data_IF_421215782680
#
_entry.id   IF_421215782680
#
_cell.length_a   1.000
_cell.length_b   1.000
_cell.length_c   1.000
_cell.angle_alpha   90.00
_cell.angle_beta   90.00
_cell.angle_gamma   90.00
#
_symmetry.space_group_name_H-M   'P 1'
#
loop_
_entity.id
_entity.type
_entity.pdbx_description
1 polymer ?
#
# COMPACT_ATOMS: atom_id res chain seq x y z
N UNK A 1 -52.91 -9.62 47.53
CA UNK A 1 -53.30 -9.92 46.01
C UNK A 1 -54.00 -7.92 45.67
N UNK A 2 -52.81 -7.61 45.00
CA UNK A 2 -53.70 -6.26 43.92
C UNK A 2 -52.95 -6.86 43.11
N UNK A 3 -54.02 -6.28 41.46
CA UNK A 3 -54.17 -6.77 40.46
C UNK A 3 -53.29 -5.91 39.27
N UNK A 4 -52.00 -6.30 38.39
CA UNK A 4 -51.28 -5.59 37.53
C UNK A 4 -52.12 -5.01 36.88
N UNK A 5 -52.37 -3.81 36.07
CA UNK A 5 -53.01 -2.90 35.22
C UNK A 5 -52.03 -3.17 33.72
N UNK A 6 -52.43 -3.69 32.70
CA UNK A 6 -51.01 -3.67 31.75
C UNK A 6 -51.08 -2.58 30.34
N UNK A 7 -52.31 -1.74 31.13
CA UNK A 7 -52.38 -1.01 29.98
C UNK A 7 -51.93 0.63 30.51
N UNK A 8 -50.45 1.23 30.20
CA UNK A 8 -49.94 2.08 30.18
C UNK A 8 -48.83 2.19 28.77
N UNK A 9 -49.30 2.49 27.77
CA UNK A 9 -48.09 3.60 26.88
C UNK A 9 -47.61 4.15 27.39
N UNK A 10 -46.83 4.09 27.48
CA UNK A 10 -45.26 5.22 27.93
C UNK A 10 -45.70 6.56 27.03
N UNK A 11 -46.02 7.74 27.41
CA UNK A 11 -45.63 9.30 27.00
C UNK A 11 -45.17 9.39 26.25
N UNK A 12 -44.89 9.53 24.59
CA UNK A 12 -43.46 10.09 24.33
C UNK A 12 -43.02 11.06 24.78
N UNK A 13 -41.82 10.86 25.74
CA UNK A 13 -40.74 12.03 25.67
C UNK A 13 -40.20 13.09 24.28
N UNK A 14 -41.02 13.86 24.04
CA UNK A 14 -40.49 14.64 23.35
C UNK A 14 -39.50 15.63 23.24
N UNK A 15 -38.39 14.60 22.30
CA UNK A 15 -36.90 15.27 22.85
C UNK A 15 -36.90 16.18 21.92
N UNK A 16 -36.84 17.67 22.01
CA UNK A 16 -36.81 19.00 21.20
C UNK A 16 -37.27 20.13 22.24
N UNK A 17 -36.72 21.28 22.46
CA UNK A 17 -37.54 22.45 23.01
C UNK A 17 -38.37 23.29 22.27
N UNK A 18 -39.51 23.93 22.89
CA UNK A 18 -40.38 24.50 21.97
C UNK A 18 -40.21 25.89 21.34
N UNK A 19 -39.09 26.34 21.00
CA UNK A 19 -38.04 27.02 19.98
C UNK A 19 -38.32 26.27 18.58
N UNK A 20 -37.86 24.65 19.29
CA UNK A 20 -37.62 23.76 17.59
C UNK A 20 -39.06 23.43 16.92
N UNK A 21 -39.85 23.21 17.70
CA UNK A 21 -41.28 22.94 16.98
C UNK A 21 -41.98 24.72 16.58
N UNK A 22 -41.24 25.74 16.83
CA UNK A 22 -42.17 26.88 16.31
C UNK A 22 -41.16 26.97 15.17
N UNK A 23 -40.05 26.23 14.68
CA UNK A 23 -39.27 26.59 13.38
C UNK A 23 -39.98 26.29 12.23
N UNK A 24 -41.09 24.75 12.21
CA UNK A 24 -41.40 24.09 11.43
C UNK A 24 -42.56 24.82 10.99
N UNK A 25 -43.36 25.76 12.16
CA UNK A 25 -44.72 26.39 11.96
C UNK A 25 -44.40 27.25 10.71
N UNK A 26 -43.35 28.21 10.65
CA UNK A 26 -43.10 29.65 9.66
C UNK A 26 -42.62 28.30 8.26
N UNK A 27 -42.53 27.33 7.95
CA UNK A 27 -42.18 26.82 6.73
C UNK A 27 -43.56 26.44 6.41
N UNK A 28 -44.78 27.00 6.59
CA UNK A 28 -45.77 26.76 6.51
C UNK A 28 -46.64 28.28 5.05
N UNK A 29 -45.67 29.05 4.68
CA UNK A 29 -45.80 30.10 4.22
C UNK A 29 -45.13 30.23 2.57
N UNK A 30 -43.89 29.40 2.64
CA UNK A 30 -43.40 29.03 1.53
C UNK A 30 -43.64 28.20 0.72
N UNK A 31 -44.71 28.30 -0.64
CA UNK A 31 -44.36 27.03 -1.39
C UNK A 31 -43.23 26.34 -1.74
N UNK A 32 -42.57 25.45 -1.08
CA UNK A 32 -41.62 24.65 -1.40
C UNK A 32 -42.15 23.85 -2.76
N UNK A 33 -42.19 24.58 -3.82
CA UNK A 33 -42.49 23.57 -4.90
C UNK A 33 -41.19 22.19 -4.82
N UNK A 34 -41.82 21.38 -4.33
CA UNK A 34 -40.80 19.84 -4.27
C UNK A 34 -40.36 20.24 -5.42
N UNK A 35 -38.79 19.83 -5.59
CA UNK A 35 -37.79 19.77 -6.61
C UNK A 35 -38.67 18.52 -7.42
N UNK A 36 -39.26 19.53 -8.19
CA UNK A 36 -39.64 18.90 -9.62
C UNK A 36 -38.98 17.58 -10.33
N UNK A 37 -39.66 16.71 -9.16
CA UNK A 37 -38.42 15.06 -9.86
C UNK A 37 -38.74 14.70 -11.19
N UNK A 38 -37.06 15.91 -11.88
CA UNK A 38 -37.14 15.65 -13.01
C UNK A 38 -37.22 13.99 -13.24
N UNK A 39 -38.08 14.14 -14.48
CA UNK A 39 -38.70 12.32 -14.98
C UNK A 39 -37.28 11.88 -14.82
N UNK A 40 -37.29 10.88 -13.52
CA UNK A 40 -36.39 9.13 -13.97
C UNK A 40 -36.81 8.80 -14.91
N UNK A 41 -35.08 9.13 -15.34
CA UNK A 41 -34.75 8.60 -17.25
C UNK A 41 -35.55 7.45 -17.02
N UNK A 42 -36.41 6.79 -17.99
CA UNK A 42 -36.59 5.69 -18.29
C UNK A 42 -35.92 4.64 -18.93
N UNK A 43 -34.78 5.07 -18.11
CA UNK A 43 -33.61 4.05 -18.99
C UNK A 43 -33.80 2.43 -18.54
N UNK A 44 -34.47 1.44 -18.98
CA UNK A 44 -34.73 0.30 -18.78
C UNK A 44 -33.66 -0.02 -17.99
N UNK A 45 -33.76 -1.18 -17.26
CA UNK A 45 -32.35 -1.99 -16.66
C UNK A 45 -31.64 -2.94 -17.92
N UNK A 46 -31.06 -2.42 -18.12
CA UNK A 46 -29.79 -3.08 -19.47
C UNK A 46 -28.73 -4.45 -18.45
N UNK A 47 -29.25 -5.39 -18.95
CA UNK A 47 -28.37 -6.65 -17.93
C UNK A 47 -26.79 -6.60 -19.09
N UNK A 48 -26.66 -5.80 -20.18
CA UNK A 48 -25.75 -6.26 -21.00
C UNK A 48 -24.82 -5.53 -20.36
N UNK A 49 -25.40 -3.77 -20.32
CA UNK A 49 -24.57 -2.56 -20.12
C UNK A 49 -24.09 -3.21 -18.63
N UNK A 50 -24.77 -3.52 -17.95
CA UNK A 50 -24.03 -3.73 -16.27
C UNK A 50 -23.35 -4.78 -16.15
N UNK A 51 -22.86 -5.88 -17.42
CA UNK A 51 -22.65 -7.01 -16.96
C UNK A 51 -21.08 -6.53 -17.49
N UNK A 52 -20.99 -5.27 -18.42
CA UNK A 52 -19.52 -4.39 -19.41
C UNK A 52 -19.10 -3.62 -18.42
N UNK A 53 -20.22 -2.84 -17.22
CA UNK A 53 -19.68 -2.37 -16.72
C UNK A 53 -18.96 -2.57 -15.39
N UNK A 54 -19.49 -3.85 -14.97
CA UNK A 54 -18.93 -4.62 -13.82
C UNK A 54 -17.31 -5.27 -14.45
N UNK A 55 -17.67 -5.38 -15.49
CA UNK A 55 -16.16 -6.26 -16.00
C UNK A 55 -15.04 -5.24 -16.18
N UNK A 56 -15.32 -3.74 -16.49
CA UNK A 56 -14.27 -2.37 -16.48
C UNK A 56 -13.69 -2.28 -15.59
N UNK A 57 -15.11 -2.11 -14.22
CA UNK A 57 -14.89 -2.10 -12.97
C UNK A 57 -14.04 -2.83 -12.30
N UNK A 58 -13.51 -4.34 -12.56
CA UNK A 58 -13.14 -5.28 -11.96
C UNK A 58 -11.90 -5.50 -12.89
N UNK A 59 -11.50 -4.93 -14.33
CA UNK A 59 -10.07 -4.89 -14.97
C UNK A 59 -9.87 -3.33 -14.11
N UNK A 60 -10.80 -2.33 -13.91
CA UNK A 60 -9.47 -1.12 -13.10
C UNK A 60 -9.09 -1.52 -11.82
N UNK A 61 -9.89 -2.40 -10.96
CA UNK A 61 -9.79 -2.39 -9.45
C UNK A 61 -8.63 -3.72 -9.71
N UNK A 62 -8.05 -4.65 -10.37
CA UNK A 62 -7.28 -5.67 -10.78
C UNK A 62 -5.61 -5.26 -11.41
N UNK A 63 -5.79 -3.83 -11.97
CA UNK A 63 -4.69 -2.82 -12.23
C UNK A 63 -4.27 -1.61 -11.13
N UNK A 64 -5.18 -1.40 -10.37
CA UNK A 64 -4.92 -1.43 -9.08
C UNK A 64 -4.22 -1.53 -7.78
N UNK A 65 -4.51 -2.63 -7.73
CA UNK A 65 -3.76 -3.62 -6.73
C UNK A 65 -2.52 -4.30 -7.46
N UNK A 66 -2.45 -4.75 -8.91
CA UNK A 66 -1.44 -4.67 -9.27
C UNK A 66 -0.48 -3.22 -9.12
N UNK A 67 -1.18 -2.58 -9.40
CA UNK A 67 -0.07 -0.88 -8.86
C UNK A 67 0.62 -0.77 -7.89
N UNK A 68 -0.30 -1.10 -6.60
CA UNK A 68 -0.06 -0.89 -4.90
C UNK A 68 0.79 -2.11 -4.50
N UNK A 69 0.77 -3.61 -5.06
CA UNK A 69 1.30 -4.83 -4.77
C UNK A 69 3.18 -4.06 -5.92
N UNK A 70 3.23 -3.55 -6.86
CA UNK A 70 4.53 -2.74 -7.42
C UNK A 70 4.90 -1.83 -6.55
N UNK A 71 4.09 -1.13 -6.19
CA UNK A 71 4.88 -0.05 -5.09
C UNK A 71 5.43 -0.56 -4.22
N UNK A 72 4.42 -1.79 -2.98
CA UNK A 72 4.88 -2.29 -1.73
C UNK A 72 5.97 -2.86 -2.02
N UNK A 73 6.45 -3.56 -2.93
CA UNK A 73 7.77 -4.50 -3.61
C UNK A 73 8.91 -3.61 -3.75
N UNK A 74 8.87 -2.44 -4.30
CA UNK A 74 9.70 -1.14 -4.46
C UNK A 74 9.91 -0.74 -3.44
N UNK A 75 9.29 -0.59 -2.20
CA UNK A 75 9.52 0.04 -0.91
C UNK A 75 9.76 -0.97 0.10
N UNK A 76 10.01 -2.41 -0.17
CA UNK A 76 9.83 -3.56 0.80
C UNK A 76 11.56 -3.65 0.85
N UNK A 77 12.05 -4.63 1.93
CA UNK A 77 13.54 -4.92 2.02
C UNK A 77 12.93 -6.34 2.54
N UNK A 78 14.00 -7.26 2.45
CA UNK A 78 13.91 -9.09 2.45
C UNK A 78 14.14 -8.56 4.54
N UNK A 79 13.30 -8.94 4.49
CA UNK A 79 13.85 -10.04 6.92
C UNK A 79 14.64 -10.62 6.50
N UNK A 80 15.45 -10.51 7.69
CA UNK A 80 16.46 -11.63 8.12
C UNK A 80 15.91 -11.73 9.79
N UNK A 81 16.31 -13.31 9.83
CA UNK A 81 15.93 -13.50 11.44
C UNK A 81 16.47 -13.04 12.26
N UNK A 82 17.86 -12.26 12.30
CA UNK A 82 19.04 -11.76 13.21
C UNK A 82 18.13 -10.33 13.18
N UNK A 83 17.73 -9.88 12.28
CA UNK A 83 16.65 -8.46 12.19
C UNK A 83 15.82 -8.11 13.19
N UNK A 84 16.31 -7.95 14.46
CA UNK A 84 15.10 -7.70 15.46
C UNK A 84 14.11 -6.44 15.57
N UNK A 85 14.53 -5.52 14.45
CA UNK A 85 13.67 -4.18 14.48
C UNK A 85 14.00 -3.72 13.10
N UNK A 86 13.33 -2.92 12.62
CA UNK A 86 12.58 -2.40 10.88
C UNK A 86 14.31 -1.30 10.96
N UNK A 87 14.75 -1.99 9.74
CA UNK A 87 16.40 -1.01 9.45
C UNK A 87 15.91 0.29 8.22
N UNK A 88 14.40 0.85 8.50
CA UNK A 88 14.33 1.78 8.21
C UNK A 88 13.02 2.50 8.97
N UNK A 89 12.92 3.75 9.28
CA UNK A 89 11.97 4.08 9.91
C UNK A 89 10.08 4.37 9.18
N UNK A 90 8.72 3.85 10.10
CA UNK A 90 7.89 3.38 9.46
C UNK A 90 7.72 2.25 8.91
N UNK A 91 8.56 0.93 8.55
CA UNK A 91 9.09 0.27 8.34
C UNK A 91 7.91 -1.36 9.50
N UNK A 92 7.31 -2.01 9.10
CA UNK A 92 6.62 -3.22 9.85
C UNK A 92 7.19 -4.44 9.51
N UNK A 93 7.29 -5.48 10.18
CA UNK A 93 7.69 -6.66 9.62
C UNK A 93 6.31 -7.54 9.14
N UNK A 94 5.77 -7.79 7.86
CA UNK A 94 5.09 -9.19 7.13
C UNK A 94 5.70 -10.65 7.13
N UNK A 95 4.64 -11.24 8.34
CA UNK A 95 5.93 -12.73 8.82
C UNK A 95 5.70 -13.27 7.50
N UNK A 96 4.56 -13.66 7.10
CA UNK A 96 3.83 -13.89 5.99
C UNK A 96 4.64 -13.75 4.76
N UNK A 97 5.18 -12.48 4.15
CA UNK A 97 6.04 -12.50 3.29
C UNK A 97 7.48 -11.62 3.25
N UNK A 98 7.53 -12.82 4.68
CA UNK A 98 9.47 -12.45 5.26
C UNK A 98 9.92 -11.43 4.36
N UNK A 99 9.40 -10.03 4.83
CA UNK A 99 9.91 -8.88 4.19
C UNK A 99 9.57 -7.59 5.55
N UNK A 100 10.59 -6.98 5.44
CA UNK A 100 9.55 -5.13 5.84
C UNK A 100 9.35 -4.26 5.10
N UNK A 101 7.91 -3.85 5.06
CA UNK A 101 7.31 -3.51 4.67
C UNK A 101 6.40 -2.06 5.09
N UNK A 102 6.68 -0.50 4.17
CA UNK A 102 5.92 0.17 5.02
C UNK A 102 4.52 -0.08 5.58
N UNK A 103 3.86 0.15 6.81
CA UNK A 103 3.00 0.49 7.74
C UNK A 103 2.16 1.19 6.65
N UNK A 104 2.15 2.33 6.51
CA UNK A 104 1.53 3.53 5.66
C UNK A 104 2.30 3.48 4.31
N UNK A 105 1.96 2.76 2.97
CA UNK A 105 2.39 2.94 2.11
C UNK A 105 2.61 4.64 1.21
N UNK A 106 1.63 5.47 1.32
CA UNK A 106 1.30 6.34 0.45
C UNK A 106 1.73 8.06 1.30
N UNK A 107 1.96 7.60 2.74
CA UNK A 107 2.74 8.42 3.87
C UNK A 107 4.10 8.03 3.66
N UNK A 108 4.20 7.15 3.59
CA UNK A 108 5.96 6.43 3.68
C UNK A 108 6.47 7.05 2.34
N UNK A 109 6.23 7.02 1.68
CA UNK A 109 6.06 7.08 -0.09
C UNK A 109 6.75 8.93 -0.32
N UNK A 110 5.33 9.79 0.76
CA UNK A 110 5.58 11.06 0.41
C UNK A 110 6.90 11.84 1.84
N UNK A 111 6.69 10.45 2.74
CA UNK A 111 8.15 11.55 3.50
C UNK A 111 9.51 10.78 3.16
N UNK A 112 9.44 9.70 3.08
CA UNK A 112 10.65 8.90 3.26
C UNK A 112 11.04 8.30 1.41
N UNK A 113 9.81 8.44 0.77
CA UNK A 113 10.24 7.89 -0.79
C UNK A 113 11.94 7.80 -1.26
N UNK A 114 12.26 9.20 -1.39
CA UNK A 114 13.17 9.66 -1.60
C UNK A 114 14.62 9.18 -1.07
N UNK A 115 14.61 8.99 0.19
CA UNK A 115 15.87 8.83 1.16
C UNK A 115 15.57 7.12 1.23
N UNK A 116 14.93 6.68 1.27
CA UNK A 116 14.41 4.96 1.23
C UNK A 116 14.89 4.72 -0.06
N UNK A 117 14.98 5.26 -1.16
CA UNK A 117 15.14 4.49 -2.56
C UNK A 117 16.57 4.81 -2.61
N UNK A 118 17.46 5.61 -1.75
CA UNK A 118 18.65 6.27 -1.91
C UNK A 118 19.47 5.02 -1.01
N UNK A 119 18.58 4.68 -0.07
CA UNK A 119 18.80 3.79 1.16
C UNK A 119 19.35 2.14 0.84
N UNK A 120 18.54 1.95 0.13
CA UNK A 120 18.37 0.46 -0.55
C UNK A 120 19.30 0.48 -1.48
N UNK A 121 19.60 1.76 -2.56
CA UNK A 121 20.53 1.25 -3.47
C UNK A 121 21.81 1.33 -2.76
N UNK A 122 21.95 1.84 -1.48
CA UNK A 122 23.11 2.01 -0.80
C UNK A 122 23.85 0.19 -0.06
N UNK A 123 22.69 0.15 0.60
CA UNK A 123 22.44 -1.13 1.37
C UNK A 123 23.01 -2.20 -0.10
N UNK A 124 22.34 -2.21 -1.22
CA UNK A 124 22.73 -3.43 -2.38
C UNK A 124 23.83 -3.48 -3.02
N UNK A 125 24.53 -2.27 -3.23
CA UNK A 125 25.90 -1.56 -3.73
C UNK A 125 26.82 -2.40 -2.58
N UNK A 126 26.85 -1.96 -1.24
CA UNK A 126 27.54 -2.57 -0.29
C UNK A 126 27.61 -4.14 0.07
N UNK A 127 26.58 -4.77 -0.42
CA UNK A 127 26.37 -6.39 -0.28
C UNK A 127 27.40 -6.81 -1.77
N UNK A 128 27.08 -5.86 -2.72
CA UNK A 128 28.07 -6.46 -3.90
C UNK A 128 29.32 -5.89 -4.10
N UNK A 129 29.92 -5.25 -3.62
CA UNK A 129 31.34 -4.81 -3.07
C UNK A 129 31.97 -6.06 -2.09
N UNK A 130 31.05 -6.87 -1.46
CA UNK A 130 32.06 -8.07 -0.75
C UNK A 130 31.57 -9.34 -1.20
N UNK A 131 31.16 -9.56 -2.73
CA UNK A 131 31.54 -10.43 -3.11
C UNK A 131 32.31 -10.18 -4.49
N UNK A 132 33.14 -9.40 -4.33
CA UNK A 132 33.95 -9.09 -5.70
C UNK A 132 35.84 -9.23 -5.55
N UNK A 133 35.49 -9.77 -3.55
CA UNK A 133 37.28 -9.33 -3.03
C UNK A 133 38.10 -10.65 -3.01
N UNK A 134 37.57 -11.54 -3.60
CA UNK A 134 38.24 -13.05 -3.44
C UNK A 134 38.76 -13.36 -5.08
N UNK A 135 39.62 -12.50 -5.64
CA UNK A 135 40.63 -12.12 -6.36
C UNK A 135 41.91 -11.96 -5.96
N UNK A 136 42.28 -12.60 -5.45
CA UNK A 136 44.12 -12.75 -5.14
C UNK A 136 44.71 -12.05 -6.27
N UNK A 137 45.61 -11.18 -6.23
CA UNK A 137 46.85 -10.62 -7.25
C UNK A 137 47.17 -11.83 -6.84
N UNK A 138 48.14 -12.78 -8.02
CA UNK A 138 48.98 -13.04 -8.13
C UNK A 138 50.26 -12.53 -7.74
N UNK A 139 51.05 -12.46 -7.09
CA UNK A 139 52.32 -11.37 -6.94
C UNK A 139 53.10 -12.10 -7.29
N UNK A 140 53.31 -11.05 -8.34
CA UNK A 140 53.93 -11.27 -9.69
C UNK A 140 55.64 -11.70 -9.37
N UNK A 141 55.85 -12.44 -8.70
CA UNK A 141 57.28 -12.78 -8.63
C UNK A 141 58.54 -12.73 -9.47
N UNK A 142 59.26 -11.76 -9.24
CA UNK A 142 60.32 -11.71 -9.60
C UNK A 142 61.34 -12.60 -10.25
N UNK A 143 60.73 -12.98 -11.34
CA UNK A 143 61.62 -13.88 -12.54
C UNK A 143 63.10 -13.06 -13.22
N UNK A 144 64.33 -13.28 -12.41
CA UNK A 144 65.77 -12.73 -12.79
C UNK A 144 66.00 -13.50 -14.12
N UNK A 145 65.76 -13.68 -15.34
CA UNK A 145 66.39 -13.72 -16.46
C UNK A 145 67.36 -13.88 -16.74
N UNK A 146 68.51 -15.02 -16.21
CA UNK A 146 69.61 -14.90 -16.88
C UNK A 146 69.99 -16.90 -16.94
N UNK A 147 69.99 -17.55 -18.01
CA UNK A 147 70.75 -18.31 -18.47
C UNK A 147 70.38 -18.91 -19.47
N UNK A 148 71.32 -19.22 -20.67
CA UNK A 148 71.04 -19.99 -21.77
C UNK A 148 71.53 -21.35 -21.51
N UNK A 149 71.01 -22.25 -21.85
CA UNK A 149 71.39 -23.60 -22.60
C UNK A 149 72.35 -23.82 -23.67
N UNK A 150 72.87 -24.99 -23.96
CA UNK A 150 74.09 -25.20 -24.90
C UNK A 150 73.66 -25.85 -26.13
N UNK A 151 74.17 -25.21 -26.99
CA UNK A 151 73.76 -26.62 -28.29
C UNK A 151 74.44 -27.89 -27.83
N UNK A 152 74.18 -28.47 -28.16
CA UNK A 152 73.95 -30.29 -28.48
C UNK A 152 73.38 -30.56 -29.90
N UNK A 153 74.49 -31.52 -30.64
CA UNK A 153 74.52 -31.54 -31.61
C UNK A 153 73.74 -32.99 -31.90
N UNK A 154 73.74 -33.69 -33.13
CA UNK A 154 73.75 -35.07 -32.80
C UNK A 154 71.98 -35.50 -33.91
N UNK A 155 71.77 -35.99 -34.87
CA UNK A 155 72.45 -36.67 -36.07
C UNK A 155 71.92 -36.13 -37.28
#
# INVERSE_FOLDING_TARGET
MAKSNPDRFAEPTIIGTESEARQYANRAGATQTAPKRESRTTKKFDAEEFLRQEEENSKAEAEQLRRTEILMNEYSLPWNVDDGKPPFPGMELNPCAVRWEPANLEEFIREYGEEFKRFKNAKLTNQSCNQSSDQSEPQRGKASGTRKPKDMVEQ
#
